data_IF_632249917509
#
_entry.id   IF_632249917509
#
_cell.length_a   1.000
_cell.length_b   1.000
_cell.length_c   1.000
_cell.angle_alpha   90.00
_cell.angle_beta   90.00
_cell.angle_gamma   90.00
#
_symmetry.space_group_name_H-M   'P 1'
#
loop_
_entity.id
_entity.type
_entity.pdbx_description
1 polymer ?
#
# COMPACT_ATOMS: atom_id res chain seq x y z
N UNK A 1 -17.84 44.16 14.78
CA UNK A 1 -18.14 42.82 14.01
C UNK A 1 -17.18 42.36 13.48
N UNK A 2 -16.02 41.07 13.71
CA UNK A 2 -15.41 40.68 12.95
C UNK A 2 -16.41 39.32 12.04
N UNK A 3 -16.44 39.89 10.98
CA UNK A 3 -17.15 38.61 10.03
C UNK A 3 -16.40 37.41 9.64
N UNK A 4 -16.36 36.87 10.74
CA UNK A 4 -15.92 35.01 10.37
C UNK A 4 -16.19 34.51 9.11
N UNK A 5 -15.15 33.66 8.50
CA UNK A 5 -15.93 33.16 7.38
C UNK A 5 -17.11 32.05 7.98
N UNK A 6 -17.48 31.66 6.78
CA UNK A 6 -18.78 30.86 7.50
C UNK A 6 -18.57 29.21 7.48
N UNK A 7 -18.31 28.63 8.68
CA UNK A 7 -18.09 27.30 8.86
C UNK A 7 -18.76 26.74 7.34
N UNK A 8 -18.32 26.05 6.74
CA UNK A 8 -19.04 25.04 5.49
C UNK A 8 -18.59 23.87 5.85
N UNK A 9 -19.93 22.92 6.15
CA UNK A 9 -19.80 21.55 6.19
C UNK A 9 -19.52 21.05 4.44
N UNK A 10 -18.61 20.63 4.20
CA UNK A 10 -18.00 19.10 2.76
C UNK A 10 -18.17 17.71 3.35
N UNK A 11 -17.96 16.92 1.90
CA UNK A 11 -17.64 15.58 2.08
C UNK A 11 -16.12 15.53 2.54
N UNK A 12 -16.14 14.29 3.16
CA UNK A 12 -14.37 14.07 3.16
C UNK A 12 -13.24 13.72 1.76
N UNK A 13 -14.03 13.73 0.37
CA UNK A 13 -13.51 12.91 -0.33
C UNK A 13 -12.48 14.15 -0.75
N UNK A 14 -12.55 15.20 -0.84
CA UNK A 14 -11.43 16.27 -1.50
C UNK A 14 -10.02 16.14 -0.45
N UNK A 15 -10.45 16.36 0.77
CA UNK A 15 -9.64 15.81 1.76
C UNK A 15 -8.44 14.82 1.63
N UNK A 16 -9.37 13.55 1.94
CA UNK A 16 -8.98 12.07 1.72
C UNK A 16 -8.02 12.00 0.68
N UNK A 17 -8.47 12.71 -0.75
CA UNK A 17 -7.58 12.60 -2.15
C UNK A 17 -6.07 13.36 -1.82
N UNK A 18 -6.20 14.42 -0.78
CA UNK A 18 -5.29 16.09 -0.74
C UNK A 18 -4.08 14.70 0.67
N UNK A 19 -4.74 13.77 1.25
CA UNK A 19 -4.05 13.49 1.78
C UNK A 19 -3.21 12.07 1.25
N UNK A 20 -3.83 11.33 0.04
CA UNK A 20 -3.43 10.41 -0.60
C UNK A 20 -1.78 10.61 -1.77
N UNK A 21 -2.43 12.22 -2.16
CA UNK A 21 -1.77 12.58 -2.86
C UNK A 21 -0.37 13.68 -2.05
N UNK A 22 -0.28 13.95 -0.72
CA UNK A 22 0.60 13.96 0.03
C UNK A 22 1.65 13.09 0.10
N UNK A 23 1.02 12.14 0.44
CA UNK A 23 1.69 10.72 1.15
C UNK A 23 2.59 10.31 0.21
N UNK A 24 1.78 10.19 -0.99
CA UNK A 24 2.54 9.50 -2.43
C UNK A 24 3.86 10.52 -2.77
N UNK A 25 3.49 12.05 -2.49
CA UNK A 25 4.89 12.92 -3.10
C UNK A 25 5.77 12.90 -1.86
N UNK A 26 5.21 12.39 -0.65
CA UNK A 26 6.21 13.08 0.26
C UNK A 26 7.64 13.06 0.31
N UNK A 27 8.12 11.04 -0.47
CA UNK A 27 9.04 10.97 -0.47
C UNK A 27 9.07 9.75 -1.63
N UNK A 28 10.59 9.15 -2.13
CA UNK A 28 10.64 8.17 -2.89
C UNK A 28 9.84 7.09 -2.41
N UNK A 29 8.68 6.22 -2.91
CA UNK A 29 7.92 5.22 -2.30
C UNK A 29 6.95 4.99 -1.29
N UNK A 30 6.44 6.88 -1.42
CA UNK A 30 5.24 7.04 -0.40
C UNK A 30 4.10 6.40 -1.25
N UNK A 31 4.24 5.88 -2.26
CA UNK A 31 2.78 5.55 -2.49
C UNK A 31 2.93 3.80 -1.93
N UNK A 32 3.69 3.24 -1.44
CA UNK A 32 3.51 2.19 -0.63
C UNK A 32 3.33 2.49 0.53
N UNK A 33 3.43 3.55 1.38
CA UNK A 33 2.79 4.15 2.70
C UNK A 33 1.55 3.99 2.73
N UNK A 34 0.58 3.62 3.64
CA UNK A 34 -0.67 3.67 4.12
C UNK A 34 -1.04 5.33 4.20
N UNK A 35 -1.60 5.63 3.70
CA UNK A 35 -2.46 7.27 4.19
C UNK A 35 -3.09 7.49 4.95
N UNK A 36 -2.46 7.18 6.19
CA UNK A 36 -3.55 6.54 7.55
C UNK A 36 -2.59 6.73 8.54
N UNK A 37 -3.62 7.00 9.89
CA UNK A 37 -2.48 7.64 11.38
C UNK A 37 -2.07 8.80 11.13
N UNK A 38 -1.58 9.06 12.69
CA UNK A 38 -1.68 10.25 13.25
C UNK A 38 -0.01 10.82 12.00
N UNK A 39 0.58 10.04 11.73
CA UNK A 39 1.79 10.71 10.68
C UNK A 39 1.77 10.90 9.09
N UNK A 40 0.81 9.69 8.93
CA UNK A 40 0.36 10.13 7.43
C UNK A 40 -1.15 10.61 6.92
N UNK A 41 -2.16 10.27 7.76
CA UNK A 41 -3.33 10.38 8.00
C UNK A 41 -3.99 12.05 8.15
N UNK A 42 -2.73 12.45 8.45
CA UNK A 42 -3.69 14.24 8.87
C UNK A 42 -4.31 14.65 8.14
N UNK A 43 -5.55 15.24 8.42
CA UNK A 43 -5.88 16.17 7.69
C UNK A 43 -6.02 17.84 7.50
N UNK A 44 -5.60 18.80 6.77
CA UNK A 44 -5.34 19.65 6.89
C UNK A 44 -6.36 20.76 6.47
N UNK A 45 -6.44 21.81 7.12
CA UNK A 45 -7.15 22.80 6.74
C UNK A 45 -9.08 22.50 6.89
N UNK A 46 -8.72 21.21 8.18
CA UNK A 46 -10.11 20.81 8.74
C UNK A 46 -10.14 21.73 9.94
N UNK A 47 -11.67 22.11 10.69
CA UNK A 47 -11.35 23.04 11.79
C UNK A 47 -12.15 22.04 12.49
N UNK A 48 -12.94 21.09 11.97
CA UNK A 48 -13.72 20.72 13.25
C UNK A 48 -14.79 18.46 12.27
N UNK A 49 -15.18 17.83 12.90
CA UNK A 49 -16.28 17.25 12.56
C UNK A 49 -17.50 17.35 12.78
N UNK A 50 -18.37 17.39 11.50
CA UNK A 50 -19.95 17.83 11.81
C UNK A 50 -20.22 16.70 13.39
N UNK A 51 -19.95 15.72 13.74
CA UNK A 51 -20.08 14.94 15.16
C UNK A 51 -18.82 14.98 15.79
N UNK A 52 -18.50 15.34 16.85
CA UNK A 52 -17.15 15.55 17.49
C UNK A 52 -17.26 13.97 18.36
N UNK A 53 -17.84 13.13 17.84
CA UNK A 53 -17.58 11.61 18.39
C UNK A 53 -16.08 11.39 18.35
N UNK A 54 -15.35 10.79 19.87
CA UNK A 54 -13.94 10.57 19.29
C UNK A 54 -14.54 8.49 19.48
N UNK A 55 -13.68 8.21 18.24
CA UNK A 55 -13.78 7.06 18.33
C UNK A 55 -12.97 5.88 18.96
N UNK A 56 -13.50 5.33 20.01
CA UNK A 56 -12.84 4.64 20.66
C UNK A 56 -12.44 3.47 20.17
N UNK A 57 -11.99 2.24 21.22
CA UNK A 57 -11.14 0.87 20.50
C UNK A 57 -12.86 -0.12 20.24
N UNK A 58 -13.87 -0.21 21.28
CA UNK A 58 -15.13 -0.55 21.13
C UNK A 58 -15.48 -0.39 19.15
N UNK A 59 -15.84 1.46 19.08
CA UNK A 59 -16.55 1.76 18.14
C UNK A 59 -15.61 0.87 16.49
N UNK A 60 -14.00 1.28 17.21
CA UNK A 60 -13.25 0.57 15.57
C UNK A 60 -13.18 -0.79 15.63
N UNK A 61 -13.65 -1.64 16.74
CA UNK A 61 -13.89 -2.94 16.18
C UNK A 61 -15.36 -3.03 15.63
N UNK A 62 -16.16 -2.21 15.61
CA UNK A 62 -17.88 -2.39 14.84
C UNK A 62 -17.30 -2.17 13.58
N UNK A 63 -16.98 -1.38 13.08
CA UNK A 63 -16.22 -0.33 12.13
C UNK A 63 -14.97 -1.09 11.03
N UNK A 64 -14.26 -1.35 11.89
CA UNK A 64 -13.19 -1.75 10.73
C UNK A 64 -13.60 -3.21 9.62
N UNK A 65 -14.42 -4.04 10.61
CA UNK A 65 -14.84 -5.10 9.56
C UNK A 65 -15.97 -4.78 8.51
N UNK A 66 -16.38 -3.84 8.78
CA UNK A 66 -17.72 -3.43 7.37
C UNK A 66 -16.49 -2.76 6.98
N UNK A 67 -15.38 -2.60 6.54
CA UNK A 67 -14.40 -1.97 5.74
C UNK A 67 -14.63 -0.12 5.88
N UNK A 68 -14.68 0.17 6.96
CA UNK A 68 -15.18 1.69 7.26
C UNK A 68 -13.78 2.20 7.12
N UNK A 69 -12.76 3.54 6.72
CA UNK A 69 -11.98 3.97 7.25
C UNK A 69 -12.24 5.11 8.00
N UNK A 70 -12.62 5.32 9.38
CA UNK A 70 -13.11 6.70 10.47
C UNK A 70 -12.35 7.45 10.21
N UNK A 71 -12.48 8.84 10.12
CA UNK A 71 -12.16 10.21 10.32
C UNK A 71 -12.32 10.35 12.22
N UNK A 72 -10.76 10.34 12.65
CA UNK A 72 -10.93 10.98 14.34
C UNK A 72 -9.83 11.62 14.48
N UNK A 73 -10.02 12.23 15.80
CA UNK A 73 -8.99 12.60 16.39
C UNK A 73 -9.03 12.57 17.79
N UNK A 74 -7.85 11.76 18.40
CA UNK A 74 -6.89 11.46 19.69
C UNK A 74 -6.83 13.10 20.46
N UNK A 75 -7.15 12.97 21.60
CA UNK A 75 -6.37 14.18 22.68
C UNK A 75 -4.88 14.19 22.71
N UNK A 76 -4.71 15.62 22.02
CA UNK A 76 -3.36 15.87 21.47
C UNK A 76 -2.83 15.40 20.14
N UNK A 77 -3.98 14.75 19.59
CA UNK A 77 -3.28 15.09 17.74
C UNK A 77 -3.70 15.20 16.91
N UNK A 78 -3.29 15.75 15.68
CA UNK A 78 -4.14 15.98 14.59
C UNK A 78 -5.37 15.49 14.06
N UNK A 79 -6.38 16.18 13.61
CA UNK A 79 -7.84 15.07 12.84
C UNK A 79 -6.97 14.43 12.01
N UNK A 80 -6.89 13.19 11.81
CA UNK A 80 -6.72 12.17 11.20
C UNK A 80 -7.79 11.33 10.20
N UNK A 81 -7.48 10.16 9.31
CA UNK A 81 -7.97 9.16 8.77
C UNK A 81 -7.29 7.65 9.83
N UNK A 82 -8.32 7.18 10.36
CA UNK A 82 -7.73 6.31 11.52
C UNK A 82 -8.55 4.82 10.26
N UNK A 83 -7.51 4.47 9.20
CA UNK A 83 -7.64 3.02 8.50
C UNK A 83 -7.16 3.67 7.14
N UNK A 84 -6.74 2.13 6.36
CA UNK A 84 -7.02 2.45 5.30
C UNK A 84 -6.82 1.09 4.49
N UNK A 85 -8.05 0.49 4.48
CA UNK A 85 -8.58 -0.69 4.27
C UNK A 85 -9.61 -0.36 2.74
N UNK A 86 -9.11 -1.68 2.09
CA UNK A 86 -10.16 -1.46 0.84
C UNK A 86 -11.55 -1.88 1.04
N UNK A 87 -12.15 -1.70 0.21
CA UNK A 87 -13.48 -2.42 0.41
C UNK A 87 -13.65 -4.20 -0.05
N UNK A 88 -13.02 -4.61 -0.75
CA UNK A 88 -12.49 -6.04 -1.34
C UNK A 88 -11.85 -6.78 0.09
N UNK A 89 -12.93 -7.34 0.81
CA UNK A 89 -12.36 -7.52 2.15
C UNK A 89 -11.33 -9.05 2.24
N UNK A 90 -11.89 -9.71 1.26
CA UNK A 90 -11.04 -11.25 1.17
C UNK A 90 -10.11 -11.28 -0.07
N UNK A 91 -9.07 -11.48 -0.32
CA UNK A 91 -8.32 -11.98 -1.67
C UNK A 91 -6.92 -10.92 -1.33
N UNK A 92 -6.48 -10.56 -2.36
CA UNK A 92 -5.47 -9.81 -2.28
C UNK A 92 -5.53 -8.84 -2.39
N UNK A 93 -4.53 -7.59 -1.53
CA UNK A 93 -4.63 -6.22 -1.51
C UNK A 93 -5.32 -5.84 -1.08
N UNK A 94 -5.52 -5.93 0.33
CA UNK A 94 -7.15 -5.52 1.71
C UNK A 94 -6.40 -3.91 1.82
N UNK A 95 -5.22 -3.86 1.93
CA UNK A 95 -4.92 -1.99 2.21
C UNK A 95 -5.01 -1.43 0.62
N UNK A 96 -5.35 -0.16 0.81
CA UNK A 96 -4.68 0.64 0.31
C UNK A 96 -3.67 0.95 -0.29
N UNK A 97 -2.77 1.00 0.42
CA UNK A 97 -1.42 0.82 -0.11
C UNK A 97 -0.62 -0.06 -0.35
N UNK A 98 -1.20 -1.43 -0.03
CA UNK A 98 -0.79 -2.25 -1.49
C UNK A 98 -1.37 -2.29 -2.67
N UNK A 99 -2.39 -1.92 -2.39
CA UNK A 99 -3.47 -1.97 -3.56
C UNK A 99 -2.89 -1.03 -5.39
N UNK A 100 -2.34 0.53 -4.07
CA UNK A 100 -1.95 1.60 -5.32
C UNK A 100 -0.27 1.15 -5.44
N UNK A 101 0.30 0.59 -4.52
CA UNK A 101 1.49 -0.03 -5.23
C UNK A 101 1.64 -0.64 -5.84
N UNK A 102 1.08 -1.80 -6.28
CA UNK A 102 0.71 -2.54 -7.38
C UNK A 102 0.19 -2.06 -8.52
N UNK A 103 -0.90 -1.13 -8.71
CA UNK A 103 -0.97 -0.43 -9.61
C UNK A 103 -0.25 0.89 -10.37
N UNK A 104 1.05 1.20 -9.30
CA UNK A 104 1.82 2.17 -10.04
C UNK A 104 3.11 1.09 -10.41
N UNK A 105 3.31 -0.28 -10.10
CA UNK A 105 3.87 -1.21 -10.34
C UNK A 105 3.92 -1.73 -11.94
N UNK A 106 2.50 -1.67 -12.08
CA UNK A 106 1.75 -2.04 -13.36
C UNK A 106 2.49 -1.02 -14.65
N UNK A 107 1.74 0.26 -13.62
CA UNK A 107 1.47 1.22 -14.56
C UNK A 107 2.86 1.56 -15.15
N UNK A 108 4.10 1.44 -13.74
CA UNK A 108 5.60 1.96 -14.44
C UNK A 108 5.46 0.65 -15.71
N UNK A 109 5.60 -0.57 -15.40
CA UNK A 109 6.59 -1.45 -15.66
C UNK A 109 5.31 -1.68 -17.40
N UNK A 110 4.33 -1.16 -17.79
CA UNK A 110 3.83 -1.11 -19.06
C UNK A 110 4.33 -0.25 -19.69
N UNK A 111 4.59 1.14 -19.37
CA UNK A 111 5.54 1.94 -19.81
C UNK A 111 6.54 2.08 -20.22
N UNK A 112 7.85 1.72 -19.07
CA UNK A 112 9.03 1.08 -19.34
C UNK A 112 9.67 -0.53 -20.48
N UNK A 113 8.72 -0.84 -21.01
CA UNK A 113 8.47 -2.03 -21.69
C UNK A 113 7.76 -1.70 -22.88
N UNK A 114 7.52 -0.14 -23.06
CA UNK A 114 7.18 0.03 -24.54
C UNK A 114 8.22 -0.58 -25.44
N UNK A 115 9.21 -0.17 -25.01
CA UNK A 115 10.42 -0.60 -26.30
C UNK A 115 10.55 -2.13 -26.83
N UNK A 116 9.52 -3.11 -26.44
CA UNK A 116 9.59 -4.31 -26.61
C UNK A 116 8.48 -4.27 -27.59
N UNK A 117 7.83 -3.62 -27.78
CA UNK A 117 6.44 -3.45 -28.46
C UNK A 117 6.75 -3.46 -29.67
N UNK A 118 6.67 -4.54 -30.54
CA UNK A 118 6.80 -4.78 -32.38
C UNK A 118 8.42 -5.19 -32.07
N UNK A 119 9.40 -5.71 -31.33
CA UNK A 119 10.49 -6.35 -31.75
C UNK A 119 9.95 -8.07 -31.71
N UNK A 120 11.21 -8.51 -32.21
CA UNK A 120 10.76 -10.09 -32.52
C UNK A 120 10.92 -10.40 -31.35
N UNK A 121 10.20 -11.58 -31.19
CA UNK A 121 10.38 -12.14 -29.76
C UNK A 121 11.45 -13.04 -30.08
N UNK A 122 12.46 -12.83 -29.58
CA UNK A 122 13.92 -13.65 -29.17
C UNK A 122 14.24 -13.72 -27.81
N UNK A 123 15.50 -14.61 -27.65
CA UNK A 123 15.46 -15.07 -26.54
C UNK A 123 16.10 -13.45 -25.70
N UNK A 124 16.98 -13.14 -26.78
CA UNK A 124 17.84 -11.94 -26.39
C UNK A 124 16.78 -10.68 -25.85
N UNK A 125 15.35 -10.64 -26.67
CA UNK A 125 14.68 -9.67 -26.13
C UNK A 125 14.15 -10.06 -24.67
N UNK A 126 13.78 -11.62 -24.80
CA UNK A 126 13.48 -11.63 -23.60
C UNK A 126 14.15 -11.79 -21.91
N UNK A 127 15.09 -12.21 -22.09
CA UNK A 127 16.25 -11.71 -21.70
C UNK A 127 16.72 -9.77 -20.74
N UNK A 128 16.64 -9.51 -22.18
CA UNK A 128 16.49 -7.88 -21.30
C UNK A 128 15.45 -7.59 -21.03
N UNK A 129 14.04 -7.95 -21.31
CA UNK A 129 12.93 -7.78 -20.09
C UNK A 129 13.06 -7.75 -19.32
N UNK A 130 13.29 -8.94 -18.72
CA UNK A 130 13.64 -9.83 -17.55
C UNK A 130 14.71 -8.61 -16.69
N UNK A 131 16.02 -8.35 -16.92
CA UNK A 131 16.66 -7.29 -16.76
C UNK A 131 16.17 -6.26 -15.96
N UNK A 132 15.05 -5.76 -17.24
CA UNK A 132 14.50 -3.74 -17.21
C UNK A 132 13.36 -4.84 -15.88
N UNK A 133 12.71 -5.34 -16.04
CA UNK A 133 11.86 -5.71 -14.67
C UNK A 133 12.36 -5.86 -13.29
N UNK A 134 13.51 -6.63 -13.35
CA UNK A 134 14.30 -7.18 -12.39
C UNK A 134 15.16 -5.66 -11.82
N UNK A 135 15.36 -5.19 -12.42
CA UNK A 135 16.46 -3.51 -12.50
C UNK A 135 15.21 -2.47 -11.74
N UNK A 136 13.91 -2.77 -11.74
CA UNK A 136 13.19 -1.42 -11.90
C UNK A 136 12.71 -2.07 -9.70
N UNK A 137 12.50 -3.38 -9.86
CA UNK A 137 11.63 -4.08 -8.58
C UNK A 137 12.64 -4.13 -8.12
N UNK A 138 14.14 -4.42 -8.07
CA UNK A 138 14.87 -3.83 -7.27
C UNK A 138 15.01 -2.26 -6.57
N UNK A 139 15.52 -1.70 -7.23
CA UNK A 139 14.96 -0.29 -6.99
C UNK A 139 13.77 0.57 -6.23
N UNK A 140 12.26 -0.51 -6.29
CA UNK A 140 11.26 -0.46 -5.90
C UNK A 140 11.44 -0.81 -4.38
N UNK A 141 11.88 -2.03 -3.97
CA UNK A 141 12.52 -2.85 -3.04
C UNK A 141 13.20 -2.21 -2.42
N UNK A 142 13.79 -0.95 -2.56
CA UNK A 142 14.52 0.23 -2.02
C UNK A 142 14.07 1.26 -1.51
N UNK A 143 13.09 1.36 -2.22
CA UNK A 143 12.36 2.20 -1.77
C UNK A 143 10.86 1.98 -0.45
N UNK A 144 10.86 0.63 -0.41
CA UNK A 144 10.07 0.04 0.97
C UNK A 144 8.92 -0.67 0.20
N UNK A 145 8.98 -0.99 -0.94
CA UNK A 145 7.54 -1.39 -1.73
C UNK A 145 7.31 -2.86 -1.12
N UNK A 146 8.35 -3.77 -0.55
CA UNK A 146 8.48 -5.27 -0.42
C UNK A 146 8.81 -5.19 1.35
N UNK A 147 7.96 -6.35 1.64
CA UNK A 147 8.13 -6.82 2.82
C UNK A 147 9.99 -6.90 3.45
N UNK A 148 10.42 -7.77 2.16
CA UNK A 148 11.59 -8.35 2.24
C UNK A 148 12.59 -7.60 1.62
N UNK A 149 13.86 -7.14 2.27
CA UNK A 149 14.80 -6.45 1.41
C UNK A 149 15.99 -7.29 0.61
N UNK A 150 15.80 -8.81 0.93
CA UNK A 150 15.99 -9.83 0.00
C UNK A 150 15.37 -9.90 -0.98
N UNK A 151 16.22 -10.17 -2.10
CA UNK A 151 15.51 -9.93 -3.29
C UNK A 151 14.58 -11.59 -4.11
N UNK A 152 15.08 -12.52 -2.99
CA UNK A 152 14.50 -13.75 -3.47
C UNK A 152 13.15 -13.89 -3.07
N UNK A 153 12.72 -13.27 -1.51
CA UNK A 153 11.67 -13.21 -0.79
C UNK A 153 10.47 -12.12 -1.00
N UNK A 154 11.17 -11.19 -1.52
CA UNK A 154 10.74 -9.55 -2.24
C UNK A 154 9.65 -9.73 -3.48
N UNK A 155 10.48 -10.78 -4.70
CA UNK A 155 9.16 -10.51 -5.72
C UNK A 155 10.14 -12.03 -6.35
N UNK A 156 9.42 -12.11 -7.02
CA UNK A 156 10.40 -13.12 -8.81
C UNK A 156 9.64 -12.54 -10.00
N UNK A 157 10.74 -13.00 -11.01
CA UNK A 157 10.60 -12.31 -12.35
C UNK A 157 10.58 -13.84 -13.73
N UNK A 158 9.25 -14.05 -13.77
CA UNK A 158 9.36 -15.47 -14.75
C UNK A 158 9.28 -14.78 -16.33
N UNK A 159 9.98 -15.03 -16.97
CA UNK A 159 10.10 -14.99 -18.47
C UNK A 159 10.79 -16.14 -19.57
N UNK A 160 10.62 -17.27 -18.70
CA UNK A 160 10.84 -18.70 -19.35
C UNK A 160 10.30 -19.03 -20.89
N UNK A 161 10.95 -19.62 -21.78
CA UNK A 161 10.51 -20.51 -22.25
C UNK A 161 9.20 -21.55 -22.13
N UNK A 162 9.19 -21.67 -21.18
CA UNK A 162 8.00 -22.15 -20.39
C UNK A 162 6.51 -21.69 -20.68
N UNK A 163 7.02 -19.95 -20.46
CA UNK A 163 6.01 -19.36 -20.15
C UNK A 163 5.47 -18.53 -22.14
N UNK A 164 7.16 -18.79 -22.59
CA UNK A 164 6.71 -18.38 -24.02
C UNK A 164 7.02 -19.31 -24.79
N UNK A 165 5.94 -20.54 -25.18
CA UNK A 165 6.34 -21.12 -25.73
C UNK A 165 5.72 -20.79 -27.55
N UNK A 166 6.37 -21.91 -28.22
CA UNK A 166 6.63 -21.12 -29.56
C UNK A 166 5.07 -21.03 -30.44
N UNK A 167 3.66 -21.51 -29.51
CA UNK A 167 2.68 -21.14 -29.97
C UNK A 167 2.44 -19.71 -29.78
N UNK A 168 2.46 -19.33 -28.65
CA UNK A 168 2.89 -17.98 -27.77
C UNK A 168 3.68 -17.36 -28.47
N UNK A 169 4.28 -17.50 -28.95
CA UNK A 169 5.90 -16.96 -29.81
C UNK A 169 4.71 -16.29 -31.31
N UNK A 170 4.21 -17.62 -32.01
CA UNK A 170 3.53 -17.52 -33.53
C UNK A 170 2.46 -16.73 -33.15
N UNK A 171 1.69 -16.54 -32.33
CA UNK A 171 0.61 -15.72 -31.91
C UNK A 171 0.78 -14.18 -31.30
N UNK A 172 2.48 -13.54 -31.53
CA UNK A 172 2.56 -12.49 -31.53
C UNK A 172 2.81 -12.14 -29.98
N UNK A 173 2.89 -13.37 -28.92
CA UNK A 173 3.06 -12.50 -27.37
C UNK A 173 3.83 -12.85 -26.74
N UNK A 174 4.29 -11.80 -25.76
CA UNK A 174 5.59 -12.29 -24.77
C UNK A 174 5.17 -11.85 -23.64
N UNK A 175 5.14 -13.10 -22.80
CA UNK A 175 4.29 -13.46 -21.67
C UNK A 175 5.66 -12.84 -20.68
N UNK A 176 5.43 -12.04 -19.83
CA UNK A 176 5.99 -11.89 -18.56
C UNK A 176 5.34 -12.25 -16.85
N UNK A 177 5.95 -13.20 -16.32
CA UNK A 177 5.24 -13.30 -14.77
C UNK A 177 5.81 -13.09 -13.69
N UNK A 178 5.34 -12.26 -13.04
CA UNK A 178 5.70 -11.22 -12.11
C UNK A 178 5.24 -11.58 -10.67
N UNK A 179 5.58 -11.90 -9.96
CA UNK A 179 5.24 -12.47 -7.89
C UNK A 179 5.83 -10.82 -7.07
N UNK A 180 4.83 -10.43 -6.35
CA UNK A 180 5.26 -9.48 -5.65
C UNK A 180 4.73 -9.62 -3.86
N UNK A 181 5.81 -9.99 -2.99
CA UNK A 181 5.33 -9.91 -1.32
C UNK A 181 5.38 -8.50 -1.17
N UNK A 182 4.31 -7.46 -1.23
CA UNK A 182 3.73 -6.84 -1.16
C UNK A 182 4.00 -6.35 0.61
N UNK A 183 4.53 -5.38 0.88
CA UNK A 183 4.07 -5.08 2.95
C UNK A 183 3.09 -4.63 2.78
N UNK A 184 2.30 -4.87 4.25
CA UNK A 184 1.44 -4.91 5.10
C UNK A 184 1.29 -3.74 6.09
N UNK A 185 0.60 -3.01 6.58
CA UNK A 185 0.27 -1.92 7.72
C UNK A 185 0.08 -2.88 9.04
N UNK A 186 0.95 -2.58 9.82
CA UNK A 186 0.34 -2.74 11.04
C UNK A 186 -0.74 -2.09 11.38
N UNK A 187 -2.01 -2.29 11.84
CA UNK A 187 -3.05 -2.18 12.27
C UNK A 187 -3.65 -1.80 13.85
N UNK A 188 -2.95 -3.16 14.67
CA UNK A 188 -2.75 -3.68 15.59
C UNK A 188 -1.44 -3.13 16.24
N UNK A 189 -1.51 -2.87 17.21
CA UNK A 189 -0.11 -2.82 18.66
C UNK A 189 -0.50 -3.79 19.78
N UNK A 190 -0.22 -5.01 19.32
CA UNK A 190 -0.72 -5.71 21.02
C UNK A 190 0.84 -5.38 21.94
N UNK A 191 0.37 -4.89 23.10
CA UNK A 191 1.57 -4.94 24.38
C UNK A 191 1.42 -5.72 25.35
N UNK A 192 2.11 -6.73 25.17
CA UNK A 192 2.13 -7.96 26.31
C UNK A 192 3.10 -7.28 27.72
N UNK A 193 2.52 -7.31 28.65
CA UNK A 193 3.03 -6.67 29.96
C UNK A 193 3.41 -7.43 30.97
N UNK A 194 4.02 -8.19 31.43
CA UNK A 194 4.13 -8.85 32.70
C UNK A 194 5.14 -8.47 33.73
N UNK A 195 4.26 -8.52 34.95
CA UNK A 195 5.36 -8.33 35.96
C UNK A 195 6.43 -9.71 36.47
N UNK A 196 6.07 -10.33 35.83
CA UNK A 196 7.25 -11.85 35.90
C UNK A 196 7.78 -12.07 34.55
N UNK A 197 8.86 -11.79 34.54
CA UNK A 197 9.95 -12.25 33.32
C UNK A 197 9.22 -13.65 32.92
N UNK A 198 9.59 -14.50 33.93
CA UNK A 198 9.26 -15.83 34.02
C UNK A 198 7.89 -16.31 32.94
N UNK A 199 6.92 -16.15 33.28
CA UNK A 199 5.55 -16.30 32.67
C UNK A 199 5.42 -15.78 31.28
N UNK A 200 6.27 -14.30 31.46
CA UNK A 200 5.92 -13.65 29.73
C UNK A 200 6.70 -14.74 28.51
N UNK A 201 8.08 -15.47 29.36
CA UNK A 201 9.07 -16.38 28.23
C UNK A 201 8.05 -17.72 27.90
N UNK A 202 7.28 -17.88 28.63
CA UNK A 202 6.56 -19.61 28.55
C UNK A 202 5.79 -19.38 27.88
N UNK A 203 4.42 -17.94 28.01
CA UNK A 203 3.88 -17.66 26.84
C UNK A 203 4.41 -17.92 25.30
N UNK A 204 5.50 -17.13 25.46
CA UNK A 204 6.09 -16.75 24.28
C UNK A 204 7.59 -17.95 23.55
N UNK A 205 7.28 -19.07 24.72
CA UNK A 205 7.92 -20.25 24.38
C UNK A 205 6.27 -21.61 23.32
N UNK A 206 5.54 -21.21 23.96
CA UNK A 206 4.12 -21.97 23.63
C UNK A 206 3.83 -21.48 22.24
N UNK A 207 3.41 -20.67 21.68
CA UNK A 207 3.02 -19.61 20.70
C UNK A 207 3.70 -20.13 19.26
#
# INVERSE_FOLDING_TARGET
VFGGTPEIVVPPSGHIAGVYARVDGSEPGGVYKPPAGIENGGLLGVLGFETDEVLDEAKRDLVFPKRINPLTVFPGTPRHIDGARTLKGDGNFPTVAERRGVIFIEQSLKRGLLFAKHQNNTEALRSTVRRTIQSFLLTQMRNGAFRSQDPAKAFFVDVSDALNTPSVIFAGKLIARIGLATNKPAEWIILKISQDTRALQEELAGA
#
